data_IF_112410599398
#
_entry.id   IF_112410599398
#
_cell.length_a   1.000
_cell.length_b   1.000
_cell.length_c   1.000
_cell.angle_alpha   90.00
_cell.angle_beta   90.00
_cell.angle_gamma   90.00
#
_symmetry.space_group_name_H-M   'P 1'
#
loop_
_entity.id
_entity.type
_entity.pdbx_description
1 polymer ?
#
# COMPACT_ATOMS: atom_id res chain seq x y z
N UNK A 1 -9.70 -14.90 -2.49
CA UNK A 1 -8.43 -15.74 -2.97
C UNK A 1 -8.80 -16.98 -1.55
N UNK A 2 -8.60 -17.99 -2.78
CA UNK A 2 -8.33 -19.22 -0.98
C UNK A 2 -6.78 -19.42 -1.07
N UNK A 3 -6.71 -20.02 0.36
CA UNK A 3 -5.16 -20.29 0.72
C UNK A 3 -4.52 -20.88 -0.01
N UNK A 4 -4.74 -21.89 -0.96
CA UNK A 4 -4.09 -22.90 -1.83
C UNK A 4 -3.96 -21.92 -2.89
N UNK A 5 -4.60 -21.00 -3.34
CA UNK A 5 -4.25 -20.13 -4.36
C UNK A 5 -3.09 -19.02 -4.25
N UNK A 6 -3.27 -18.78 -2.96
CA UNK A 6 -2.19 -17.68 -2.44
C UNK A 6 -1.27 -17.97 -2.30
N UNK A 7 -1.12 -19.21 -1.71
CA UNK A 7 -0.02 -20.26 -1.25
C UNK A 7 0.92 -20.24 -3.02
N UNK A 8 0.29 -21.01 -3.76
CA UNK A 8 0.85 -21.08 -5.03
C UNK A 8 1.17 -19.50 -5.53
N UNK A 9 0.55 -18.59 -5.65
CA UNK A 9 1.25 -17.10 -6.20
C UNK A 9 2.37 -16.98 -5.35
N UNK A 10 2.39 -16.93 -4.28
CA UNK A 10 3.67 -16.59 -3.45
C UNK A 10 4.98 -17.66 -3.77
N UNK A 11 4.67 -19.07 -3.96
CA UNK A 11 5.73 -19.56 -4.27
C UNK A 11 6.75 -20.02 -5.26
N UNK A 12 5.23 -19.04 -6.50
CA UNK A 12 6.04 -18.64 -7.97
C UNK A 12 7.04 -17.55 -7.45
N UNK A 13 6.52 -16.37 -6.86
CA UNK A 13 6.92 -15.23 -6.60
C UNK A 13 8.43 -15.34 -6.15
N UNK A 14 8.44 -16.78 -4.86
CA UNK A 14 9.77 -16.75 -4.09
C UNK A 14 10.50 -17.51 -5.12
N UNK A 15 10.73 -18.01 -6.20
CA UNK A 15 11.77 -18.14 -7.30
C UNK A 15 12.48 -17.42 -7.70
N UNK A 16 12.06 -15.93 -7.64
CA UNK A 16 12.68 -14.76 -7.93
C UNK A 16 12.87 -13.68 -7.21
N UNK A 17 13.28 -14.46 -5.41
CA UNK A 17 13.49 -13.46 -4.99
C UNK A 17 12.62 -12.37 -4.12
N UNK A 18 11.39 -12.94 -4.06
CA UNK A 18 10.42 -12.81 -3.13
C UNK A 18 11.22 -11.77 -1.50
N UNK A 19 10.93 -10.74 -1.28
CA UNK A 19 11.20 -10.06 -0.04
C UNK A 19 10.06 -9.66 1.11
N UNK A 20 9.16 -8.88 0.05
CA UNK A 20 7.89 -8.53 0.94
C UNK A 20 6.50 -9.22 0.07
N UNK A 21 5.60 -9.35 0.92
CA UNK A 21 4.20 -9.37 0.71
C UNK A 21 3.28 -8.88 1.12
N UNK A 22 2.70 -7.85 0.49
CA UNK A 22 2.05 -6.90 1.26
C UNK A 22 0.11 -7.31 0.85
N UNK A 23 -0.33 -8.06 2.00
CA UNK A 23 -1.31 -8.65 2.54
C UNK A 23 -2.87 -7.65 2.63
N UNK A 24 -2.67 -6.70 1.67
CA UNK A 24 -3.65 -5.53 1.23
C UNK A 24 -4.63 -5.44 -0.09
N UNK A 25 -5.58 -4.59 -0.34
CA UNK A 25 -5.70 -4.40 -1.85
C UNK A 25 -6.78 -3.54 -1.60
N UNK A 26 -7.90 -3.79 -2.43
CA UNK A 26 -8.85 -2.80 -2.79
C UNK A 26 -10.17 -3.24 -2.06
N UNK A 27 -9.84 -3.84 -0.83
CA UNK A 27 -10.66 -3.94 0.20
C UNK A 27 -9.72 -3.75 1.60
N UNK A 28 -10.87 -4.08 2.75
CA UNK A 28 -10.08 -4.24 4.03
C UNK A 28 -9.22 -5.82 4.53
N UNK A 29 -8.34 -5.70 4.41
CA UNK A 29 -7.28 -7.17 4.96
C UNK A 29 -7.87 -7.75 6.17
N UNK A 30 -8.18 -7.64 7.22
CA UNK A 30 -8.47 -7.40 8.66
C UNK A 30 -10.06 -7.93 8.74
N UNK A 31 -10.79 -7.61 7.05
CA UNK A 31 -12.08 -8.75 7.27
C UNK A 31 -11.91 -9.83 7.12
N UNK A 32 -10.26 -10.63 6.80
CA UNK A 32 -10.13 -12.55 6.55
C UNK A 32 -9.96 -12.40 7.44
N UNK A 33 -10.88 -13.67 8.41
CA UNK A 33 -10.88 -14.35 9.38
C UNK A 33 -9.43 -15.24 9.73
N UNK A 34 -9.06 -15.27 8.67
CA UNK A 34 -7.90 -16.41 8.58
C UNK A 34 -6.61 -15.55 8.09
N UNK A 35 -6.78 -14.64 7.95
CA UNK A 35 -5.55 -13.92 8.01
C UNK A 35 -4.09 -14.13 8.48
N UNK A 36 -3.99 -14.73 9.96
CA UNK A 36 -2.95 -15.40 10.58
C UNK A 36 -2.44 -16.39 9.39
N UNK A 37 -3.17 -17.27 8.54
CA UNK A 37 -2.88 -18.06 8.30
C UNK A 37 -1.94 -17.87 6.73
N UNK A 38 -2.89 -16.77 6.03
CA UNK A 38 -1.76 -16.22 5.12
C UNK A 38 -0.56 -15.34 5.68
N UNK A 39 -0.05 -14.68 6.66
CA UNK A 39 0.69 -14.84 7.43
C UNK A 39 1.85 -15.55 7.23
N UNK A 40 1.46 -16.63 7.98
CA UNK A 40 2.31 -17.85 8.00
C UNK A 40 2.44 -18.41 6.68
N UNK A 41 2.19 -18.82 5.47
CA UNK A 41 2.23 -18.51 4.34
C UNK A 41 3.66 -17.97 3.28
N UNK A 42 3.53 -16.88 4.02
CA UNK A 42 4.42 -15.58 3.64
C UNK A 42 5.66 -16.29 4.14
N UNK A 43 5.75 -15.98 5.50
CA UNK A 43 6.07 -16.68 6.29
C UNK A 43 7.38 -17.87 5.93
N UNK A 44 6.54 -18.93 5.73
CA UNK A 44 7.06 -20.39 5.06
C UNK A 44 7.91 -20.23 3.56
N UNK A 45 7.76 -19.36 2.76
CA UNK A 45 8.83 -18.93 1.91
C UNK A 45 9.63 -17.65 2.69
N UNK A 46 9.91 -17.42 3.14
CA UNK A 46 10.89 -16.52 4.00
C UNK A 46 10.94 -15.20 3.43
N UNK A 47 9.58 -14.74 3.39
CA UNK A 47 9.22 -12.89 2.74
C UNK A 47 8.80 -12.75 3.98
N UNK A 48 8.63 -10.96 3.83
CA UNK A 48 7.95 -9.94 5.19
C UNK A 48 6.91 -10.16 4.83
N UNK A 49 5.93 -10.29 5.99
CA UNK A 49 4.67 -9.83 5.80
C UNK A 49 4.08 -8.66 6.19
N UNK A 50 3.67 -8.06 5.47
CA UNK A 50 3.49 -6.67 5.29
C UNK A 50 1.60 -6.37 5.38
N UNK A 51 0.67 -5.56 6.44
CA UNK A 51 -0.44 -4.91 6.65
C UNK A 51 -0.83 -3.64 6.07
N UNK A 52 -1.51 -3.31 5.55
CA UNK A 52 -1.97 -1.95 5.60
C UNK A 52 -3.47 -1.99 5.73
N UNK A 53 -4.11 -1.49 6.60
CA UNK A 53 -5.64 -1.53 6.90
C UNK A 53 -6.21 -0.38 7.88
N UNK A 54 -7.46 -0.24 7.57
CA UNK A 54 -8.32 0.84 8.55
C UNK A 54 -7.94 0.61 10.19
N UNK A 55 -7.33 -0.77 10.39
CA UNK A 55 -6.94 -1.12 12.12
C UNK A 55 -8.28 -1.62 12.83
N UNK A 56 -9.73 -1.04 12.28
CA UNK A 56 -10.58 -1.29 12.93
C UNK A 56 -10.96 -2.75 13.91
N UNK A 57 -10.79 -3.89 12.90
CA UNK A 57 -10.76 -5.25 13.36
C UNK A 57 -9.30 -5.44 13.85
N UNK A 58 -8.80 -4.93 14.10
CA UNK A 58 -7.19 -5.44 14.71
C UNK A 58 -7.09 -4.89 16.33
N UNK A 59 -7.97 -6.22 17.02
CA UNK A 59 -7.90 -5.91 18.41
C UNK A 59 -8.02 -6.88 18.89
N UNK A 60 -7.51 -7.09 20.07
CA UNK A 60 -7.77 -8.50 20.78
C UNK A 60 -7.08 -9.57 20.58
N UNK A 61 -7.71 -11.12 20.85
CA UNK A 61 -7.13 -12.60 20.15
C UNK A 61 -6.25 -11.87 18.40
N UNK A 62 -7.54 -11.04 18.05
CA UNK A 62 -7.51 -11.45 16.37
C UNK A 62 -5.90 -10.98 16.10
N UNK A 63 -5.68 -9.57 16.53
CA UNK A 63 -4.33 -9.04 16.44
C UNK A 63 -2.97 -9.65 17.16
N UNK A 64 -3.33 -10.60 18.00
CA UNK A 64 -2.16 -11.00 18.97
C UNK A 64 -2.20 -12.45 17.69
N UNK A 65 -3.30 -13.17 17.09
CA UNK A 65 -2.81 -14.46 16.36
C UNK A 65 -2.29 -13.72 15.07
N UNK A 66 -2.16 -12.58 14.76
CA UNK A 66 -1.89 -12.25 13.54
C UNK A 66 0.16 -11.59 14.01
N UNK A 67 0.38 -11.61 14.92
CA UNK A 67 1.80 -11.16 15.58
C UNK A 67 2.37 -12.44 15.73
N UNK A 68 1.29 -13.02 16.26
CA UNK A 68 2.54 -15.01 16.64
C UNK A 68 2.32 -15.29 15.35
N UNK A 69 1.55 -15.14 14.04
CA UNK A 69 1.80 -15.76 13.11
C UNK A 69 2.85 -15.13 12.24
N UNK A 70 3.84 -14.45 12.77
CA UNK A 70 4.91 -13.77 12.16
C UNK A 70 4.93 -12.48 11.28
N UNK A 71 3.71 -11.35 11.97
CA UNK A 71 3.61 -10.25 11.02
C UNK A 71 5.13 -9.69 11.32
N UNK A 72 5.71 -9.08 10.00
CA UNK A 72 6.82 -8.30 10.57
C UNK A 72 6.57 -6.88 10.52
N UNK A 73 5.22 -6.11 10.07
CA UNK A 73 4.37 -4.70 9.96
C UNK A 73 3.89 -4.68 9.41
N UNK A 74 2.59 -3.63 10.63
CA UNK A 74 1.96 -3.35 10.34
C UNK A 74 1.20 -1.86 10.20
N UNK A 75 0.77 -1.30 9.10
CA UNK A 75 0.58 -0.06 9.09
C UNK A 75 -1.31 0.35 9.21
N UNK A 76 -1.30 0.81 10.23
CA UNK A 76 -2.80 1.93 9.99
C UNK A 76 -3.13 2.89 9.43
N UNK A 77 -4.16 3.38 8.83
CA UNK A 77 -4.61 3.82 8.08
C UNK A 77 -5.25 4.78 8.96
N UNK A 78 -4.61 5.60 9.34
CA UNK A 78 -4.77 6.50 10.59
C UNK A 78 -4.81 8.35 10.11
N UNK A 79 -5.78 8.47 9.35
CA UNK A 79 -5.88 10.09 8.26
C UNK A 79 -6.68 10.89 9.52
N UNK A 80 -6.15 11.81 9.90
CA UNK A 80 -6.46 12.79 10.81
C UNK A 80 -5.87 12.76 12.35
N UNK A 81 -6.16 14.08 13.10
CA UNK A 81 -5.20 13.75 13.99
C UNK A 81 -5.54 13.99 15.59
N UNK A 82 -7.27 13.80 15.24
CA UNK A 82 -8.92 14.06 15.89
C UNK A 82 -9.87 13.23 15.63
N UNK A 83 -10.82 13.04 16.33
CA UNK A 83 -12.59 12.81 15.83
C UNK A 83 -12.83 13.33 14.65
N UNK A 84 -12.90 14.74 14.79
CA UNK A 84 -13.53 15.39 13.67
C UNK A 84 -12.46 15.12 12.31
N UNK A 85 -11.44 15.33 12.56
CA UNK A 85 -11.02 15.18 11.10
C UNK A 85 -10.52 13.64 10.66
N UNK A 86 -10.60 12.75 11.50
CA UNK A 86 -10.64 11.14 11.20
C UNK A 86 -12.10 10.93 10.53
N UNK A 87 -13.12 11.55 11.54
CA UNK A 87 -14.91 11.68 10.47
C UNK A 87 -14.70 11.80 9.20
N UNK A 88 -13.92 12.95 8.91
CA UNK A 88 -14.32 14.12 8.14
C UNK A 88 -13.63 12.87 6.61
N UNK A 89 -12.44 12.18 6.63
CA UNK A 89 -11.38 11.43 5.89
C UNK A 89 -11.64 10.03 5.62
N UNK A 90 -12.17 9.65 6.82
CA UNK A 90 -12.24 8.06 6.76
C UNK A 90 -13.50 7.35 6.40
N UNK A 91 -13.68 7.33 4.95
CA UNK A 91 -14.62 6.62 4.70
C UNK A 91 -15.99 5.87 5.61
N UNK A 92 -17.20 5.84 5.81
CA UNK A 92 -17.61 5.40 6.85
C UNK A 92 -17.52 5.46 8.48
N UNK A 93 -16.83 6.38 8.90
CA UNK A 93 -16.55 6.45 10.15
C UNK A 93 -17.71 7.07 10.63
N UNK A 94 -17.91 6.61 11.86
CA UNK A 94 -19.07 6.92 12.46
C UNK A 94 -18.28 7.78 14.39
N UNK A 95 -19.21 8.23 14.84
CA UNK A 95 -18.14 8.91 16.24
C UNK A 95 -17.94 7.86 17.30
N UNK A 96 -16.44 7.44 17.92
CA UNK A 96 -15.88 6.95 18.63
C UNK A 96 -14.68 5.86 18.01
N UNK A 97 -15.00 6.21 16.24
CA UNK A 97 -14.38 4.76 15.52
C UNK A 97 -12.45 5.76 15.62
N UNK A 98 -12.14 6.87 15.99
CA UNK A 98 -11.16 7.56 16.24
C UNK A 98 -10.17 6.67 17.57
N UNK A 99 -11.04 6.80 18.65
CA UNK A 99 -10.71 6.52 19.64
C UNK A 99 -10.58 5.01 19.73
N UNK A 100 -11.27 4.62 18.99
CA UNK A 100 -11.16 2.69 19.05
C UNK A 100 -10.24 2.70 18.31
N UNK A 101 -9.51 2.90 17.19
CA UNK A 101 -8.49 2.46 16.28
C UNK A 101 -7.12 3.09 16.86
N UNK A 102 -7.41 4.36 17.99
CA UNK A 102 -6.23 4.38 18.72
C UNK A 102 -5.78 3.61 19.87
N UNK A 103 -7.04 3.03 20.38
CA UNK A 103 -6.82 1.81 21.48
C UNK A 103 -6.25 0.31 20.92
N UNK A 104 -6.58 0.65 19.46
CA UNK A 104 -6.24 -1.18 19.07
C UNK A 104 -4.49 -0.87 18.51
N UNK A 105 -3.97 0.46 18.43
CA UNK A 105 -2.85 0.78 18.13
C UNK A 105 -2.01 0.80 19.28
N UNK A 106 -2.39 1.16 20.74
CA UNK A 106 -2.36 1.02 21.67
C UNK A 106 -1.71 -0.05 22.59
N UNK A 107 -2.94 -0.69 22.05
CA UNK A 107 -3.03 -2.31 22.34
C UNK A 107 -1.89 -2.95 21.52
N UNK A 108 -1.71 -2.72 20.05
CA UNK A 108 -1.10 -3.85 19.67
C UNK A 108 0.50 -3.27 19.44
N UNK A 109 0.86 -2.03 19.97
CA UNK A 109 2.25 -1.88 20.46
C UNK A 109 2.68 -2.09 21.88
N UNK A 110 1.81 -2.38 23.07
CA UNK A 110 2.01 -3.13 24.22
C UNK A 110 2.25 -4.84 23.96
N UNK A 111 1.37 -5.19 23.05
CA UNK A 111 1.38 -6.66 23.36
C UNK A 111 2.74 -7.10 22.14
N UNK A 112 3.16 -6.30 21.32
CA UNK A 112 4.45 -6.22 20.56
C UNK A 112 5.64 -6.15 21.21
N UNK A 113 5.86 -4.98 22.05
CA UNK A 113 6.75 -5.29 23.48
C UNK A 113 6.96 -6.41 24.34
N UNK A 114 5.23 -6.29 25.18
CA UNK A 114 5.39 -7.79 25.86
C UNK A 114 5.52 -9.18 25.07
N UNK A 115 5.16 -9.58 23.70
CA UNK A 115 5.76 -10.42 23.25
C UNK A 115 7.20 -11.01 22.49
N UNK A 116 8.14 -9.53 22.66
CA UNK A 116 9.05 -9.51 22.10
C UNK A 116 9.18 -9.65 20.75
N UNK A 117 8.48 -9.37 19.54
CA UNK A 117 8.03 -9.52 18.60
C UNK A 117 8.81 -8.46 17.54
N UNK A 118 9.49 -8.66 16.30
CA UNK A 118 10.24 -7.28 15.87
C UNK A 118 9.01 -7.14 15.46
N UNK A 119 7.98 -6.95 15.33
CA UNK A 119 6.72 -6.75 14.32
C UNK A 119 6.68 -5.09 14.34
N UNK A 120 7.12 -3.90 13.09
CA UNK A 120 6.90 -2.57 12.95
C UNK A 120 5.58 -2.40 13.00
N UNK A 121 4.92 -1.18 14.08
CA UNK A 121 3.61 -0.95 14.42
C UNK A 121 3.91 0.37 13.60
N UNK A 122 2.89 1.01 12.36
CA UNK A 122 3.28 1.93 11.82
C UNK A 122 1.73 2.95 11.34
N UNK A 123 1.68 4.14 11.64
CA UNK A 123 0.20 4.50 10.76
C UNK A 123 0.55 5.17 9.83
N UNK A 124 -0.11 5.61 8.84
CA UNK A 124 0.24 5.90 7.87
C UNK A 124 -1.03 7.80 7.17
N UNK A 125 -0.54 8.63 7.53
CA UNK A 125 -1.52 9.77 6.94
C UNK A 125 -1.47 10.31 5.86
N UNK A 126 -2.43 10.79 5.32
CA UNK A 126 -2.24 11.85 4.41
C UNK A 126 -2.53 13.74 4.80
N UNK A 127 -1.96 14.11 4.02
CA UNK A 127 -2.24 15.40 4.35
C UNK A 127 -3.38 16.04 3.60
N UNK A 128 -4.57 16.62 4.54
CA UNK A 128 -5.56 16.65 3.97
C UNK A 128 -5.98 18.30 2.90
N UNK A 129 -4.82 19.17 4.09
CA UNK A 129 -4.81 20.71 3.39
C UNK A 129 -3.30 21.07 3.36
N UNK A 130 -3.22 21.12 1.93
CA UNK A 130 -1.94 21.47 0.85
C UNK A 130 -1.47 22.93 1.79
N UNK A 131 -2.34 24.22 2.07
CA UNK A 131 -2.00 25.14 2.13
C UNK A 131 -1.70 25.41 4.22
N UNK A 132 -1.95 24.21 4.44
CA UNK A 132 -1.27 24.20 5.84
C UNK A 132 -0.55 22.99 6.05
N UNK A 133 0.11 22.64 5.55
CA UNK A 133 0.51 21.49 5.73
C UNK A 133 1.68 21.22 6.74
N UNK A 134 2.56 22.58 7.28
CA UNK A 134 2.93 22.67 8.44
C UNK A 134 2.34 22.22 9.80
N UNK A 135 0.74 22.98 10.14
CA UNK A 135 0.27 22.44 11.26
C UNK A 135 -0.28 21.76 11.84
N UNK A 136 -0.82 21.23 10.09
CA UNK A 136 -1.01 19.32 10.02
C UNK A 136 0.03 18.31 10.41
N UNK A 137 1.25 18.72 9.73
CA UNK A 137 1.93 17.81 9.89
C UNK A 137 2.92 17.96 11.85
N UNK A 138 2.61 19.17 12.34
CA UNK A 138 2.91 18.89 13.90
C UNK A 138 2.34 18.64 14.63
N UNK A 139 1.40 18.85 14.34
CA UNK A 139 -0.65 18.01 15.25
C UNK A 139 -0.34 16.68 14.84
N UNK A 140 0.01 16.21 14.19
CA UNK A 140 0.11 14.57 13.55
C UNK A 140 1.14 14.17 13.99
N UNK A 141 2.34 14.84 14.10
CA UNK A 141 3.71 14.47 14.98
C UNK A 141 3.22 14.24 16.43
N UNK A 142 2.55 15.07 17.52
CA UNK A 142 2.46 15.15 18.55
C UNK A 142 1.57 13.94 18.50
N UNK A 143 0.67 13.75 17.88
CA UNK A 143 0.02 12.53 17.97
C UNK A 143 1.22 11.23 17.74
N UNK A 144 1.85 10.83 16.85
CA UNK A 144 2.81 9.44 16.57
C UNK A 144 3.55 9.36 17.73
N UNK A 145 4.19 10.84 18.57
CA UNK A 145 5.31 10.97 19.87
C UNK A 145 4.21 10.24 20.89
N UNK A 146 3.08 10.32 21.15
CA UNK A 146 2.32 10.44 22.18
C UNK A 146 1.48 8.23 22.03
N UNK A 147 1.80 8.00 20.94
CA UNK A 147 1.64 6.16 20.38
C UNK A 147 2.56 5.47 20.66
N UNK A 148 3.64 6.59 20.70
CA UNK A 148 5.09 5.59 20.70
C UNK A 148 5.40 5.02 18.86
N UNK A 149 5.10 5.04 18.12
CA UNK A 149 4.85 4.21 16.76
C UNK A 149 5.33 4.84 15.07
N UNK A 150 5.94 4.13 14.73
CA UNK A 150 6.56 4.60 13.43
C UNK A 150 5.43 5.00 12.59
N UNK A 151 5.86 6.42 11.37
CA UNK A 151 4.61 6.76 10.68
C UNK A 151 5.34 7.74 9.33
N UNK A 152 4.30 7.23 8.38
CA UNK A 152 4.62 8.25 7.02
C UNK A 152 3.28 8.75 6.90
N UNK A 153 3.82 10.52 6.32
CA UNK A 153 2.87 11.30 5.61
C UNK A 153 3.37 11.65 4.40
N UNK A 154 2.08 11.69 3.68
CA UNK A 154 1.97 11.87 2.39
C UNK A 154 0.96 12.79 2.11
N UNK A 155 1.42 13.14 1.05
CA UNK A 155 0.74 14.52 0.23
C UNK A 155 -0.59 13.68 -0.26
N UNK A 156 -1.62 14.30 -0.09
CA UNK A 156 -2.75 13.35 -1.24
C UNK A 156 -2.74 12.97 -2.40
N UNK A 157 -3.07 12.34 -2.81
CA UNK A 157 -3.05 11.59 -3.89
C UNK A 157 -4.25 10.78 -4.75
N UNK A 158 -4.81 11.11 -6.28
CA UNK A 158 -5.78 11.06 -6.96
C UNK A 158 -6.32 9.38 -6.99
N UNK A 159 -5.15 8.64 -6.42
CA UNK A 159 -5.66 7.39 -7.18
C UNK A 159 -6.06 6.90 -8.55
N UNK A 160 -5.13 6.67 -9.43
CA UNK A 160 -5.14 7.15 -10.65
C UNK A 160 -6.44 7.81 -11.48
N UNK A 161 -6.93 9.35 -10.90
CA UNK A 161 -7.87 9.64 -11.22
C UNK A 161 -9.15 9.25 -10.79
N UNK A 162 -9.09 8.35 -10.12
CA UNK A 162 -10.15 7.75 -9.22
C UNK A 162 -11.01 8.82 -8.28
N UNK A 163 -10.30 9.23 -7.79
CA UNK A 163 -10.72 10.48 -6.75
C UNK A 163 -10.32 12.06 -6.76
N UNK A 164 -11.17 12.70 -7.15
CA UNK A 164 -11.54 13.93 -7.05
C UNK A 164 -11.01 14.90 -5.73
N UNK A 165 -9.71 15.58 -5.74
CA UNK A 165 -8.75 16.12 -4.39
C UNK A 165 -9.10 17.19 -4.34
N UNK A 166 -9.33 17.75 -5.24
CA UNK A 166 -9.85 19.54 -5.28
C UNK A 166 -8.77 20.01 -5.16
N UNK A 167 -8.75 21.15 -4.42
CA UNK A 167 -7.46 22.16 -4.34
C UNK A 167 -6.28 21.22 -3.70
N UNK A 168 -6.38 19.88 -3.25
CA UNK A 168 -5.15 19.07 -3.03
C UNK A 168 -3.96 18.73 -4.15
N UNK A 169 -4.83 18.96 -5.41
CA UNK A 169 -4.47 18.35 -6.95
C UNK A 169 -3.57 18.64 -6.77
N UNK A 170 -2.25 18.03 -7.38
CA UNK A 170 -1.00 18.00 -7.88
C UNK A 170 -0.64 18.81 -8.90
N UNK A 171 0.04 20.21 -9.08
CA UNK A 171 1.03 21.24 -10.17
C UNK A 171 2.15 20.38 -10.87
N UNK A 172 2.42 20.02 -12.04
CA UNK A 172 3.64 20.15 -12.31
C UNK A 172 3.56 19.70 -14.00
N UNK A 173 4.96 19.46 -14.18
CA UNK A 173 5.03 18.71 -15.40
C UNK A 173 4.74 17.28 -15.20
N UNK A 174 4.26 16.63 -16.30
CA UNK A 174 4.19 15.24 -16.56
C UNK A 174 5.65 14.64 -16.50
N UNK A 175 6.09 13.60 -15.50
CA UNK A 175 7.38 12.85 -15.96
C UNK A 175 6.62 11.31 -15.68
N UNK A 176 7.80 10.46 -16.25
CA UNK A 176 7.23 9.19 -15.58
C UNK A 176 6.90 8.47 -14.44
N UNK A 177 6.80 7.47 -14.82
CA UNK A 177 6.54 6.71 -13.28
C UNK A 177 7.33 5.45 -13.05
N UNK A 178 7.95 5.00 -12.03
CA UNK A 178 8.77 4.36 -11.88
C UNK A 178 8.12 2.32 -11.88
N UNK A 179 6.60 2.70 -11.29
CA UNK A 179 5.86 1.43 -11.24
C UNK A 179 6.28 0.52 -11.96
N UNK A 180 6.27 0.15 -13.83
CA UNK A 180 6.16 -0.53 -14.40
C UNK A 180 7.71 -0.93 -14.76
N UNK A 181 8.77 -0.34 -13.90
CA UNK A 181 10.02 -0.77 -14.17
C UNK A 181 10.21 -1.66 -12.92
N UNK A 182 9.27 -1.37 -12.01
CA UNK A 182 9.72 -1.88 -10.16
C UNK A 182 9.64 -3.39 -10.57
N UNK A 183 10.49 -4.31 -9.49
CA UNK A 183 9.76 -5.95 -9.63
C UNK A 183 8.99 -5.79 -8.67
N UNK A 184 8.07 -4.72 -8.35
CA UNK A 184 7.01 -4.36 -7.81
C UNK A 184 5.36 -5.15 -8.43
N UNK A 185 4.66 -6.32 -8.26
CA UNK A 185 3.75 -6.83 -8.76
C UNK A 185 2.40 -6.72 -8.01
N UNK A 186 1.66 -6.40 -8.41
CA UNK A 186 0.00 -6.47 -7.69
C UNK A 186 -1.06 -7.87 -8.26
N UNK A 187 -1.13 -8.77 -7.45
CA UNK A 187 -2.01 -10.03 -7.72
C UNK A 187 -3.50 -9.52 -6.93
N UNK A 188 -4.18 -9.27 -7.74
CA UNK A 188 -5.55 -9.08 -6.98
C UNK A 188 -6.23 -10.38 -6.77
N UNK A 189 -6.78 -10.57 -5.30
CA UNK A 189 -7.87 -11.33 -4.94
C UNK A 189 -8.85 -11.88 -5.70
N UNK A 190 -9.42 -11.34 -6.68
CA UNK A 190 -10.72 -11.30 -7.64
C UNK A 190 -10.62 -9.62 -8.13
N UNK A 191 -11.00 -10.05 -9.09
CA UNK A 191 -11.56 -8.43 -9.98
C UNK A 191 -13.21 -8.69 -10.13
N UNK A 192 -13.68 -7.30 -10.63
CA UNK A 192 -15.22 -6.96 -11.54
C UNK A 192 -14.86 -8.54 -12.29
N UNK A 193 -14.47 -9.32 -13.16
CA UNK A 193 -14.52 -10.30 -13.50
C UNK A 193 -14.51 -11.63 -12.93
N UNK A 194 -14.43 -11.75 -11.49
CA UNK A 194 -14.06 -12.59 -10.54
C UNK A 194 -13.06 -13.91 -10.65
N UNK A 195 -12.05 -13.38 -11.71
CA UNK A 195 -11.00 -14.60 -11.58
C UNK A 195 -10.05 -13.75 -10.59
N UNK A 196 -9.74 -14.65 -9.94
CA UNK A 196 -8.35 -14.50 -8.55
C UNK A 196 -7.40 -14.36 -9.50
N UNK A 197 -6.10 -14.00 -8.87
CA UNK A 197 -4.65 -13.83 -10.01
C UNK A 197 -4.13 -12.62 -11.04
N UNK A 198 -5.01 -11.54 -11.21
CA UNK A 198 -5.04 -11.20 -12.13
C UNK A 198 -4.26 -10.16 -11.66
N UNK A 199 -3.21 -10.03 -12.58
CA UNK A 199 -2.26 -8.83 -12.28
C UNK A 199 -2.02 -7.78 -12.64
N UNK A 200 -1.83 -6.51 -12.24
CA UNK A 200 -1.94 -5.04 -12.22
C UNK A 200 -0.46 -4.04 -12.11
N UNK A 201 -0.41 -3.27 -12.78
CA UNK A 201 0.86 -2.88 -12.94
C UNK A 201 1.27 -2.04 -11.39
N UNK A 202 0.22 -1.83 -10.56
CA UNK A 202 0.30 -0.75 -9.84
C UNK A 202 -1.12 -0.94 -8.37
N UNK A 203 -1.06 -0.32 -6.94
CA UNK A 203 -2.05 0.08 -6.32
C UNK A 203 -3.13 0.82 -6.70
N UNK A 204 -2.35 1.81 -7.41
CA UNK A 204 -3.35 3.45 -7.16
C UNK A 204 -3.94 2.64 -8.61
N UNK A 205 -3.95 2.00 -9.34
CA UNK A 205 -5.26 1.88 -10.29
C UNK A 205 -6.51 1.43 -9.62
N UNK A 206 -7.60 2.15 -9.55
CA UNK A 206 -8.81 1.98 -8.67
C UNK A 206 -9.96 2.39 -9.44
N UNK A 207 -10.81 1.46 -9.65
CA UNK A 207 -11.74 1.60 -10.69
C UNK A 207 -12.15 1.49 -12.10
N UNK A 208 -10.70 1.20 -12.63
CA UNK A 208 -10.21 0.69 -13.71
C UNK A 208 -9.50 -0.92 -14.24
N UNK A 209 -9.79 -1.75 -13.41
CA UNK A 209 -9.60 -2.77 -13.02
C UNK A 209 -9.20 -3.84 -14.35
N UNK A 210 -10.43 -3.90 -14.89
CA UNK A 210 -10.40 -4.50 -16.09
C UNK A 210 -9.78 -3.82 -17.26
N UNK A 211 -8.89 -2.62 -17.54
CA UNK A 211 -8.38 -2.17 -18.48
C UNK A 211 -6.75 -2.54 -17.73
N UNK A 212 -6.09 -2.43 -16.37
CA UNK A 212 -5.08 -2.68 -16.15
C UNK A 212 -4.98 -4.22 -16.27
N UNK A 213 -5.17 -4.64 -16.26
CA UNK A 213 -4.80 -6.39 -16.62
C UNK A 213 -4.00 -6.70 -17.13
N UNK A 214 -2.96 -7.01 -17.16
CA UNK A 214 -1.49 -7.71 -17.69
C UNK A 214 -1.24 -8.79 -17.69
N UNK A 215 -1.89 -9.68 -17.04
CA UNK A 215 -2.26 -11.23 -16.99
C UNK A 215 -3.05 -12.00 -15.94
N UNK A 216 -2.96 -13.25 -15.78
CA UNK A 216 -3.31 -14.30 -14.87
C UNK A 216 -1.97 -15.22 -14.12
N UNK A 217 -1.82 -15.02 -13.02
CA UNK A 217 -1.07 -16.39 -12.10
C UNK A 217 -1.89 -17.37 -12.11
N UNK A 218 -3.33 -17.76 -13.03
CA UNK A 218 -3.89 -18.50 -12.91
C UNK A 218 -3.49 -19.48 -13.53
N UNK A 219 -2.92 -18.87 -15.21
CA UNK A 219 -2.55 -18.83 -16.59
C UNK A 219 -1.06 -19.43 -16.78
N UNK A 220 -0.58 -18.13 -16.26
CA UNK A 220 0.70 -18.14 -15.99
C UNK A 220 1.49 -17.75 -14.85
N UNK A 221 3.01 -18.04 -15.03
CA UNK A 221 3.94 -17.94 -14.29
C UNK A 221 4.04 -16.41 -14.04
N UNK A 222 4.42 -15.88 -13.05
CA UNK A 222 4.80 -13.98 -12.61
C UNK A 222 5.57 -13.66 -13.02
N UNK A 223 6.83 -14.42 -13.87
CA UNK A 223 7.63 -14.08 -14.61
C UNK A 223 7.37 -13.75 -16.18
N UNK A 224 6.85 -14.67 -16.55
CA UNK A 224 6.11 -14.69 -18.10
C UNK A 224 5.39 -13.26 -18.09
N UNK A 225 4.50 -13.44 -17.11
CA UNK A 225 3.65 -12.00 -17.30
C UNK A 225 4.48 -10.47 -16.74
N UNK A 226 5.63 -10.49 -15.97
CA UNK A 226 6.14 -9.32 -15.64
C UNK A 226 7.27 -9.18 -17.11
N UNK A 227 8.16 -10.51 -17.38
CA UNK A 227 8.93 -9.56 -19.05
C UNK A 227 7.93 -10.22 -19.85
N UNK A 228 6.63 -10.21 -20.22
CA UNK A 228 6.13 -10.61 -21.40
C UNK A 228 5.22 -9.33 -21.91
N UNK A 229 4.60 -9.55 -23.04
CA UNK A 229 4.53 -7.93 -23.84
C UNK A 229 3.29 -6.94 -23.71
N UNK A 230 2.62 -7.41 -22.86
CA UNK A 230 1.70 -6.74 -21.91
C UNK A 230 3.11 -5.70 -20.85
N UNK A 231 3.32 -6.04 -20.06
CA UNK A 231 3.99 -5.31 -19.71
C UNK A 231 5.35 -4.44 -20.08
N UNK A 232 5.76 -5.00 -21.38
CA UNK A 232 6.64 -4.03 -22.20
C UNK A 232 6.13 -3.07 -22.93
N UNK A 233 5.09 -3.52 -23.13
CA UNK A 233 3.92 -2.27 -24.15
C UNK A 233 3.60 -1.57 -23.30
N UNK A 234 3.19 -2.08 -21.90
CA UNK A 234 3.54 -0.43 -20.64
C UNK A 234 4.58 0.27 -20.52
N UNK A 235 5.59 -0.32 -20.28
CA UNK A 235 7.14 0.28 -19.92
C UNK A 235 7.57 1.44 -21.50
N UNK A 236 6.93 0.41 -22.22
CA UNK A 236 7.16 1.65 -23.94
C UNK A 236 6.57 2.77 -23.93
N UNK A 237 5.24 2.15 -23.49
CA UNK A 237 4.40 4.06 -23.05
C UNK A 237 5.04 4.29 -22.04
N UNK A 238 5.45 4.70 -20.69
CA UNK A 238 6.07 4.98 -19.93
C UNK A 238 7.22 5.84 -20.86
N UNK A 239 8.07 4.97 -21.53
CA UNK A 239 9.40 5.64 -22.09
C UNK A 239 9.06 6.52 -22.81
N UNK A 240 7.86 6.75 -24.08
CA UNK A 240 7.50 7.50 -24.94
C UNK A 240 6.67 8.48 -24.32
N UNK A 241 6.01 8.52 -23.19
CA UNK A 241 5.10 9.15 -22.86
C UNK A 241 3.60 9.45 -23.89
N UNK A 242 3.47 8.04 -23.98
CA UNK A 242 1.73 7.66 -24.65
C UNK A 242 1.28 6.67 -23.30
N UNK A 243 1.34 7.03 -22.23
CA UNK A 243 0.86 6.72 -21.41
C UNK A 243 -0.83 6.26 -21.77
N UNK A 244 -0.97 4.75 -21.13
CA UNK A 244 -2.74 4.45 -21.27
C UNK A 244 -3.31 4.88 -20.49
N UNK A 245 -4.82 4.87 -20.48
CA UNK A 245 -6.03 5.49 -20.24
C UNK A 245 -5.99 5.78 -18.63
N UNK A 246 -5.57 4.58 -18.11
CA UNK A 246 -5.60 4.36 -17.06
C UNK A 246 -4.25 5.08 -15.95
N UNK A 247 -3.24 5.32 -16.86
CA UNK A 247 -2.34 6.30 -16.28
C UNK A 247 -2.35 7.76 -16.33
N UNK A 248 -2.85 7.99 -17.36
CA UNK A 248 -3.00 9.40 -17.68
C UNK A 248 -2.99 10.44 -16.76
N UNK A 249 -4.43 9.73 -16.08
CA UNK A 249 -5.06 10.98 -14.93
C UNK A 249 -4.37 11.08 -13.75
N UNK A 250 -3.15 10.16 -13.47
CA UNK A 250 -2.53 10.12 -12.14
C UNK A 250 -1.61 10.64 -11.91
N UNK A 251 -1.70 11.54 -10.50
CA UNK A 251 -0.75 12.07 -10.40
C UNK A 251 0.40 12.15 -9.87
N UNK A 252 0.98 11.05 -9.56
CA UNK A 252 2.30 10.23 -9.90
C UNK A 252 3.14 10.45 -10.80
N UNK A 253 2.58 10.78 -12.17
CA UNK A 253 3.26 10.88 -13.14
C UNK A 253 3.62 12.50 -13.10
N UNK A 254 2.80 13.32 -11.81
CA UNK A 254 3.27 15.02 -12.10
C UNK A 254 4.84 14.96 -11.10
N UNK A 255 6.01 15.76 -12.13
CA UNK A 255 7.12 16.05 -11.46
C UNK A 255 6.90 16.88 -10.08
N UNK A 256 6.90 16.45 -9.03
CA UNK A 256 6.53 17.19 -7.86
C UNK A 256 7.56 17.33 -6.52
N UNK A 257 7.97 17.83 -6.17
CA UNK A 257 9.27 17.24 -4.80
C UNK A 257 8.54 16.63 -4.15
N UNK A 258 8.64 15.33 -3.66
CA UNK A 258 8.31 14.70 -2.60
C UNK A 258 6.72 14.53 -2.30
N UNK A 259 6.47 13.48 -2.41
CA UNK A 259 4.69 13.02 -2.02
C UNK A 259 5.35 12.41 -0.40
N UNK A 260 5.98 11.99 -0.27
CA UNK A 260 6.44 11.54 1.47
C UNK A 260 6.71 12.84 1.81
N UNK A 261 5.84 13.43 2.59
CA UNK A 261 6.49 15.01 3.49
C UNK A 261 7.45 14.32 4.83
N UNK A 262 6.29 13.71 5.39
CA UNK A 262 7.46 12.93 6.47
C UNK A 262 7.63 11.40 6.94
N UNK A 263 8.89 11.13 7.29
CA UNK A 263 8.57 9.70 8.21
C UNK A 263 9.81 9.92 9.61
N UNK A 264 9.56 8.80 10.09
CA UNK A 264 10.46 8.94 11.62
C UNK A 264 11.06 7.39 11.67
N UNK A 265 10.98 7.02 10.55
CA UNK A 265 11.64 5.43 10.24
C UNK A 265 12.94 5.23 8.90
N UNK A 266 13.87 4.90 8.51
CA UNK A 266 13.96 4.32 7.39
C UNK A 266 13.38 3.51 6.70
N UNK A 267 13.31 3.35 5.35
CA UNK A 267 12.73 2.82 3.87
C UNK A 267 13.32 2.43 3.31
N UNK A 268 14.05 1.11 3.25
CA UNK A 268 14.08 0.18 2.09
C UNK A 268 13.85 0.63 0.85
N UNK A 269 11.73 0.53 0.94
CA UNK A 269 11.34 0.31 -0.23
C UNK A 269 11.29 1.66 -0.78
N UNK A 270 11.70 3.02 -0.23
CA UNK A 270 11.46 4.17 -0.69
C UNK A 270 12.08 4.65 -2.63
N UNK A 271 13.25 3.86 -2.94
CA UNK A 271 14.11 4.19 -3.90
C UNK A 271 13.06 3.84 -4.57
N UNK A 272 12.00 3.45 -4.68
CA UNK A 272 11.14 2.95 -5.98
C UNK A 272 9.91 3.92 -6.20
N UNK A 273 9.38 4.63 -5.29
CA UNK A 273 7.86 5.92 -5.56
C UNK A 273 8.76 7.02 -6.15
N UNK A 274 8.18 7.28 -7.31
CA UNK A 274 7.52 8.69 -8.13
C UNK A 274 8.92 9.59 -7.98
N UNK A 275 9.17 10.24 -7.06
CA UNK A 275 10.38 11.63 -7.57
C UNK A 275 11.68 10.74 -7.41
N UNK A 276 12.54 9.69 -7.00
CA UNK A 276 13.62 9.39 -7.24
C UNK A 276 13.93 8.52 -8.36
N UNK A 277 12.66 8.07 -9.07
CA UNK A 277 12.54 7.16 -10.35
C UNK A 277 13.33 8.02 -11.08
N UNK A 278 14.33 7.53 -12.09
CA UNK A 278 15.20 8.07 -12.74
C UNK A 278 14.87 7.02 -14.06
N UNK A 279 14.68 7.38 -15.45
CA UNK A 279 14.19 6.41 -16.18
C UNK A 279 15.49 6.34 -16.80
N UNK A 280 16.52 7.23 -16.96
CA UNK A 280 17.86 6.59 -17.28
C UNK A 280 18.52 5.62 -16.96
N UNK A 281 17.93 5.23 -15.83
CA UNK A 281 17.79 3.61 -14.82
C UNK A 281 18.04 2.80 -15.66
N UNK A 282 16.94 2.54 -16.37
CA UNK A 282 15.75 1.93 -16.83
C UNK A 282 16.53 1.76 -18.70
N UNK A 283 17.29 2.86 -19.21
CA UNK A 283 17.40 2.89 -20.63
C UNK A 283 18.13 1.78 -21.57
N UNK A 284 18.49 0.49 -20.51
CA UNK A 284 19.28 -0.21 -21.06
C UNK A 284 18.48 -1.76 -21.41
#
# INVERSE_FOLDING_TARGET
MKLDEFEKYVADCAQYGLNVVNLDGSGEATMAKNLPEYIKVVKKYGAKAFIFSNGFKMEGQYMRDCVDAGLDFYRFSFIGSDEQDYSKWMYNAVGGHYAQIRRNIEEMVAYVKESGSDCVVSTYHLITDNNNIDEELEKYKTLVDELGVKTEIWKMHNWSGAWDIGDNARKGKIKTCGRPFSPDVVIRAGGLDKKTGAVHPCCQVLGRDEEAVLGHCSEDNIADIFFGEEYETLREQHRTGDYPDFCKSCDFLIEDPEVLVYTNHERDLMKMHGTKFDLNDYRD
#
